data_IF_011934123991
#
_entry.id   IF_011934123991
#
_cell.length_a   1.000
_cell.length_b   1.000
_cell.length_c   1.000
_cell.angle_alpha   90.00
_cell.angle_beta   90.00
_cell.angle_gamma   90.00
#
_symmetry.space_group_name_H-M   'P 1'
#
loop_
_entity.id
_entity.type
_entity.pdbx_description
1 polymer ?
#
# COMPACT_ATOMS: atom_id res chain seq x y z
N UNK A 1 7.90 -1.31 3.98
CA UNK A 1 8.48 -2.75 3.81
C UNK A 1 9.34 -3.19 4.17
N UNK A 2 9.45 -3.90 4.93
CA UNK A 2 11.27 -4.57 5.39
C UNK A 2 12.18 -4.65 4.37
N UNK A 3 11.79 -5.43 2.80
CA UNK A 3 12.09 -5.63 2.18
C UNK A 3 13.61 -4.22 1.90
N UNK A 4 12.90 -3.22 1.86
CA UNK A 4 13.10 -1.79 1.42
C UNK A 4 14.84 -1.67 1.57
N UNK A 5 15.06 -2.52 2.82
CA UNK A 5 16.57 -2.36 3.42
C UNK A 5 17.34 -3.16 2.49
N UNK A 6 17.16 -3.31 1.26
CA UNK A 6 18.05 -4.23 0.27
C UNK A 6 17.95 -3.17 -1.20
N UNK A 7 17.31 -2.41 -0.98
CA UNK A 7 17.78 -1.01 -1.53
C UNK A 7 17.07 -0.91 -3.04
N UNK A 8 15.58 -1.91 -2.84
CA UNK A 8 14.63 -2.42 -4.21
C UNK A 8 13.92 -0.68 -4.33
N UNK A 9 14.41 0.60 -3.51
CA UNK A 9 13.66 2.05 -4.25
C UNK A 9 14.70 2.90 -3.68
N UNK A 10 14.55 4.27 -4.19
CA UNK A 10 15.91 4.99 -4.33
C UNK A 10 14.97 5.81 -3.46
N UNK A 11 13.37 5.98 -3.43
CA UNK A 11 13.29 6.92 -2.03
C UNK A 11 13.28 5.80 -0.48
N UNK A 12 13.88 7.40 0.24
CA UNK A 12 13.85 6.75 1.69
C UNK A 12 12.32 6.01 2.14
N UNK A 13 12.60 5.11 3.26
CA UNK A 13 11.20 4.65 3.71
C UNK A 13 10.01 5.81 4.40
N UNK A 14 10.57 6.30 4.98
CA UNK A 14 9.65 7.74 5.57
C UNK A 14 8.68 8.38 4.58
N UNK A 15 9.33 8.48 3.09
CA UNK A 15 8.79 9.29 2.14
C UNK A 15 7.09 8.45 2.02
N UNK A 16 6.95 7.36 2.22
CA UNK A 16 5.47 6.72 2.74
C UNK A 16 4.97 7.66 3.48
N UNK A 17 5.14 7.97 4.88
CA UNK A 17 4.55 8.98 5.69
C UNK A 17 4.43 10.51 5.20
N UNK A 18 5.55 11.35 4.49
CA UNK A 18 5.31 12.24 3.65
C UNK A 18 4.24 12.35 2.63
N UNK A 19 4.10 11.01 2.03
CA UNK A 19 2.90 11.25 0.94
C UNK A 19 1.86 11.18 1.25
N UNK A 20 1.71 10.23 2.87
CA UNK A 20 0.24 9.89 3.62
C UNK A 20 -0.51 11.55 4.01
N UNK A 21 0.71 12.18 4.30
CA UNK A 21 0.15 13.44 5.05
C UNK A 21 0.10 14.45 4.29
N UNK A 22 0.67 14.93 2.80
CA UNK A 22 0.47 15.45 1.60
C UNK A 22 -0.83 15.09 1.13
N UNK A 23 -1.46 13.88 0.70
CA UNK A 23 -2.62 13.30 0.67
C UNK A 23 -3.76 13.73 1.72
N UNK A 24 -3.48 14.02 2.73
CA UNK A 24 -4.47 14.06 3.89
C UNK A 24 -4.40 15.90 3.91
N UNK A 25 -3.31 16.42 3.75
CA UNK A 25 -3.23 18.13 3.46
C UNK A 25 -3.85 18.65 1.85
N UNK A 26 -4.22 17.66 1.28
CA UNK A 26 -5.03 18.45 -0.22
C UNK A 26 -4.11 18.02 -1.28
N UNK A 27 -2.62 18.00 -1.05
CA UNK A 27 -1.61 18.33 -1.87
C UNK A 27 -1.26 17.25 -2.88
N UNK A 28 -1.71 15.63 -2.76
CA UNK A 28 -1.70 15.43 -3.81
C UNK A 28 -2.12 15.27 -5.15
N UNK A 29 -1.51 14.37 -6.03
CA UNK A 29 -2.05 14.44 -7.42
C UNK A 29 -3.31 13.88 -7.43
N UNK A 30 -3.30 12.43 -6.53
CA UNK A 30 -4.97 12.15 -6.28
C UNK A 30 -5.95 13.05 -6.04
N UNK A 31 -5.75 13.98 -5.22
CA UNK A 31 -6.57 15.01 -4.43
C UNK A 31 -7.14 16.35 -5.70
N UNK A 32 -6.06 16.32 -6.69
CA UNK A 32 -6.37 17.13 -7.86
C UNK A 32 -7.06 16.14 -8.64
N UNK A 33 -7.24 15.26 -8.94
CA UNK A 33 -7.99 14.37 -9.80
C UNK A 33 -9.11 14.39 -9.29
N UNK A 34 -9.22 14.07 -7.93
CA UNK A 34 -10.74 13.98 -7.13
C UNK A 34 -11.30 15.02 -7.16
N UNK A 35 -10.66 16.26 -6.86
CA UNK A 35 -11.59 17.42 -7.43
C UNK A 35 -12.23 17.58 -7.97
N UNK A 36 -11.12 17.42 -8.91
CA UNK A 36 -11.65 18.21 -10.46
C UNK A 36 -12.85 16.98 -11.12
N UNK A 37 -13.08 15.70 -10.67
CA UNK A 37 -14.09 15.01 -10.44
C UNK A 37 -14.97 14.75 -9.85
N UNK A 38 -15.29 15.60 -9.06
CA UNK A 38 -16.26 15.68 -7.39
C UNK A 38 -16.22 14.09 -7.40
N UNK A 39 -14.97 13.42 -7.15
CA UNK A 39 -14.83 12.09 -6.55
C UNK A 39 -14.27 12.41 -4.78
N UNK A 40 -15.02 11.75 -4.29
CA UNK A 40 -14.65 11.01 -2.58
C UNK A 40 -13.03 10.69 -2.36
N UNK A 41 -12.28 10.70 -1.68
CA UNK A 41 -11.11 10.19 -1.37
C UNK A 41 -11.13 9.96 0.10
N UNK A 42 -10.96 8.46 -0.10
CA UNK A 42 -10.34 8.16 1.59
C UNK A 42 -8.80 7.57 1.67
N UNK A 43 -8.07 8.34 2.43
CA UNK A 43 -6.31 7.88 2.84
C UNK A 43 -6.70 7.00 4.45
N UNK A 44 -6.32 5.82 4.06
CA UNK A 44 -5.99 5.29 5.24
C UNK A 44 -4.60 4.98 5.70
N UNK A 45 -4.27 4.69 6.65
CA UNK A 45 -2.65 4.91 7.67
C UNK A 45 -2.80 3.49 7.61
N UNK A 46 -2.23 2.10 7.88
CA UNK A 46 -1.91 1.39 8.09
C UNK A 46 -1.11 0.91 8.93
N UNK A 47 -0.58 1.71 10.00
CA UNK A 47 0.60 1.47 10.81
C UNK A 47 1.52 1.91 10.23
N UNK A 48 1.68 3.13 9.65
CA UNK A 48 2.89 3.39 9.41
C UNK A 48 4.17 3.72 9.51
N UNK A 49 4.67 3.64 11.32
CA UNK A 49 5.64 3.37 12.08
C UNK A 49 5.89 1.89 12.39
N UNK A 50 5.24 0.44 12.09
CA UNK A 50 5.59 -0.51 12.02
C UNK A 50 5.90 -1.65 10.88
N UNK A 51 6.87 -1.42 10.33
CA UNK A 51 7.09 -2.18 8.97
C UNK A 51 6.44 -3.14 8.80
N UNK A 52 5.97 -4.02 7.93
CA UNK A 52 6.19 -5.09 7.70
C UNK A 52 8.12 -6.26 7.90
N UNK A 53 7.49 -7.10 8.03
CA UNK A 53 8.41 -8.06 7.79
C UNK A 53 9.20 -8.14 6.45
N UNK A 54 11.29 -8.37 6.72
CA UNK A 54 11.22 -8.48 5.25
C UNK A 54 11.21 -9.84 4.60
N UNK A 55 10.08 -9.72 3.85
CA UNK A 55 9.65 -10.99 2.77
C UNK A 55 10.59 -11.95 2.31
N UNK A 56 11.98 -11.62 2.04
CA UNK A 56 13.23 -12.63 1.64
C UNK A 56 13.47 -13.33 2.90
N UNK A 57 13.44 -12.78 3.95
CA UNK A 57 13.83 -13.59 5.42
C UNK A 57 12.94 -13.88 6.31
N UNK A 58 11.78 -13.70 6.14
CA UNK A 58 10.69 -14.25 7.24
C UNK A 58 8.83 -13.27 6.32
N UNK A 59 8.35 -13.55 7.62
CA UNK A 59 6.54 -13.17 6.63
C UNK A 59 6.37 -12.01 6.81
N UNK A 60 5.54 -11.37 5.75
CA UNK A 60 5.64 -9.79 5.72
C UNK A 60 4.72 -9.38 6.79
N UNK A 61 3.92 -10.37 7.33
CA UNK A 61 2.91 -9.96 8.73
C UNK A 61 2.89 -11.79 9.33
N UNK A 62 2.28 -11.91 10.67
CA UNK A 62 2.32 -13.19 10.80
C UNK A 62 0.51 -13.33 10.54
N UNK A 63 -0.40 -14.53 10.99
CA UNK A 63 -1.24 -14.99 10.51
C UNK A 63 -2.96 -13.78 11.39
N UNK A 64 -2.49 -13.44 12.44
CA UNK A 64 -3.23 -12.64 13.00
C UNK A 64 -3.16 -11.16 12.83
N UNK A 65 -2.19 -10.50 12.48
CA UNK A 65 -1.51 -9.26 11.64
C UNK A 65 -1.99 -8.98 10.16
N UNK A 66 -2.14 -10.03 9.46
CA UNK A 66 -2.67 -10.05 7.67
C UNK A 66 -4.37 -9.91 8.17
N UNK A 67 -4.89 -11.01 8.93
CA UNK A 67 -6.47 -10.74 9.19
C UNK A 67 -6.99 -9.45 9.07
N UNK A 68 -6.23 -8.77 10.48
CA UNK A 68 -6.97 -7.64 10.95
C UNK A 68 -6.48 -6.81 9.71
N UNK A 69 -5.29 -6.40 8.94
CA UNK A 69 -5.48 -5.65 7.93
C UNK A 69 -6.35 -5.48 6.58
N UNK A 70 -6.67 -7.27 6.57
CA UNK A 70 -7.96 -7.60 5.80
C UNK A 70 -9.04 -6.84 6.13
N UNK A 71 -9.51 -7.22 7.37
CA UNK A 71 -10.36 -6.78 8.21
C UNK A 71 -10.82 -4.98 7.55
N UNK A 72 -9.77 -4.50 8.57
CA UNK A 72 -9.95 -2.95 8.28
C UNK A 72 -9.69 -2.54 6.97
N UNK A 73 -9.29 -3.16 5.59
CA UNK A 73 -9.62 -2.54 4.65
C UNK A 73 -11.02 -2.77 4.30
N UNK A 74 -11.63 -4.18 4.89
CA UNK A 74 -13.60 -4.24 4.19
C UNK A 74 -13.89 -2.98 4.93
N UNK A 75 -13.85 -2.68 6.21
CA UNK A 75 -14.12 -1.35 6.75
C UNK A 75 -14.58 -0.12 6.37
N UNK A 76 -13.37 0.02 5.47
CA UNK A 76 -13.18 1.23 4.77
C UNK A 76 -14.16 1.56 3.29
N UNK A 77 -15.12 0.30 2.96
CA UNK A 77 -16.26 0.16 2.20
C UNK A 77 -17.73 0.03 2.89
N UNK A 78 -17.57 0.01 3.94
CA UNK A 78 -19.00 -0.45 5.11
C UNK A 78 -19.95 0.67 4.65
N UNK A 79 -19.58 1.32 4.75
CA UNK A 79 -20.78 2.87 4.42
C UNK A 79 -21.05 3.03 3.09
N UNK A 80 -21.07 1.75 2.07
CA UNK A 80 -21.52 1.73 0.98
C UNK A 80 -20.71 2.26 -0.46
N UNK A 81 -20.40 1.96 -1.37
CA UNK A 81 -19.74 2.95 -2.67
C UNK A 81 -20.35 2.25 -3.63
N UNK A 82 -20.71 3.05 -4.83
CA UNK A 82 -21.29 3.01 -6.42
C UNK A 82 -20.49 2.50 -6.99
N UNK A 83 -19.01 3.53 -6.71
CA UNK A 83 -17.78 2.82 -7.50
C UNK A 83 -16.96 3.10 -6.51
N UNK A 84 -15.60 1.72 -6.55
CA UNK A 84 -14.95 1.72 -5.89
C UNK A 84 -13.29 1.53 -6.95
N UNK A 85 -12.56 2.87 -6.46
CA UNK A 85 -11.19 2.75 -7.21
C UNK A 85 -10.15 2.64 -5.65
N UNK A 86 -9.37 1.62 -6.19
CA UNK A 86 -8.45 1.20 -5.02
C UNK A 86 -7.14 2.36 -5.79
N UNK A 87 -6.24 2.73 -4.63
CA UNK A 87 -4.67 2.70 -4.80
C UNK A 87 -3.51 2.41 -3.56
N UNK A 88 -2.82 2.80 -3.94
CA UNK A 88 -1.57 2.50 -2.66
C UNK A 88 -0.76 3.30 -2.53
N UNK A 89 0.09 3.38 -1.22
CA UNK A 89 0.91 4.16 -1.39
C UNK A 89 2.11 3.64 -0.16
N UNK A 90 3.41 3.10 -0.92
CA UNK A 90 4.33 2.15 0.16
C UNK A 90 5.84 2.31 -0.80
N UNK A 91 6.68 3.00 0.20
CA UNK A 91 8.45 2.40 -0.68
C UNK A 91 8.46 1.22 -0.68
N UNK A 92 9.26 0.65 -1.80
CA UNK A 92 9.35 -0.55 -2.20
C UNK A 92 8.06 -1.69 -2.36
N UNK A 93 6.96 -1.13 -2.38
CA UNK A 93 5.29 -1.85 -2.18
C UNK A 93 5.42 -2.70 -3.68
N UNK A 94 5.93 -2.02 -4.74
CA UNK A 94 5.89 -2.70 -6.56
C UNK A 94 6.37 -4.04 -6.12
N UNK A 95 7.74 -3.87 -5.62
CA UNK A 95 8.70 -5.29 -5.19
C UNK A 95 7.48 -6.12 -4.75
N UNK A 96 6.87 -5.85 -3.34
CA UNK A 96 6.05 -6.75 -2.57
C UNK A 96 4.85 -7.33 -3.31
N UNK A 97 4.12 -6.26 -4.88
CA UNK A 97 3.45 -6.82 -5.34
C UNK A 97 3.48 -8.11 -6.28
N UNK A 98 4.97 -7.58 -6.98
CA UNK A 98 5.31 -8.63 -8.09
C UNK A 98 5.46 -9.93 -7.58
N UNK A 99 5.86 -9.77 -6.00
CA UNK A 99 6.14 -11.30 -5.69
C UNK A 99 4.44 -11.96 -4.66
N UNK A 100 4.11 -11.29 -4.67
CA UNK A 100 1.97 -11.36 -4.61
C UNK A 100 1.93 -11.85 -5.90
N UNK A 101 2.24 -11.41 -7.13
CA UNK A 101 1.65 -11.98 -8.47
C UNK A 101 2.03 -13.48 -8.48
N UNK A 102 3.86 -13.39 -8.50
CA UNK A 102 4.16 -14.49 -8.98
C UNK A 102 3.43 -15.62 -8.05
N UNK A 103 3.47 -15.28 -6.91
CA UNK A 103 2.46 -16.89 -5.53
C UNK A 103 1.25 -17.01 -6.00
N UNK A 104 0.63 -16.06 -6.81
CA UNK A 104 -0.78 -16.23 -6.97
C UNK A 104 -1.09 -16.60 -8.25
N UNK A 105 -0.56 -16.05 -9.01
CA UNK A 105 -0.82 -16.29 -10.84
C UNK A 105 0.55 -16.92 -11.32
N UNK A 106 1.36 -17.52 -10.95
CA UNK A 106 2.61 -18.24 -11.30
C UNK A 106 3.35 -17.09 -11.87
N UNK A 107 4.53 -17.81 -12.50
CA UNK A 107 5.63 -16.97 -13.03
C UNK A 107 6.78 -16.60 -11.92
N UNK A 108 7.88 -16.06 -12.48
CA UNK A 108 9.25 -15.56 -11.24
C UNK A 108 8.84 -14.23 -11.32
N UNK A 109 9.33 -13.52 -10.33
CA UNK A 109 9.38 -12.60 -9.72
C UNK A 109 9.73 -11.22 -11.06
N UNK A 110 10.74 -11.68 -11.90
CA UNK A 110 11.11 -11.17 -12.96
C UNK A 110 9.83 -10.43 -13.52
N UNK A 111 8.82 -11.40 -14.17
CA UNK A 111 8.08 -11.34 -15.03
C UNK A 111 6.85 -10.60 -14.47
N UNK A 112 6.84 -9.89 -13.16
CA UNK A 112 6.07 -8.96 -12.55
C UNK A 112 6.86 -7.71 -12.21
N UNK A 113 7.93 -7.25 -12.51
CA UNK A 113 8.91 -6.18 -11.96
C UNK A 113 9.12 -5.26 -13.45
#
# INVERSE_FOLDING_TARGET
>A
HGAVRHGISLRRVAATADEVELCAAGGAAINQVCIANDLGLKVFDLALDIPTGDITEEAALDERGCAATMAFGMEAVAGGADLLCLGDLGVGNSTIAAALCAALFGGNGVDWV
#
